data_IF_199867934529
#
_entry.id   IF_199867934529
#
_cell.length_a   1.000
_cell.length_b   1.000
_cell.length_c   1.000
_cell.angle_alpha   90.00
_cell.angle_beta   90.00
_cell.angle_gamma   90.00
#
_symmetry.space_group_name_H-M   'P 1'
#
loop_
_entity.id
_entity.type
_entity.pdbx_description
1 polymer ?
#
# COMPACT_ATOMS: atom_id res chain seq x y z
N UNK A 1 -10.51 11.40 -15.07
CA UNK A 1 -10.08 10.21 -15.48
C UNK A 1 -8.48 9.75 -14.37
N UNK A 2 -8.22 9.18 -13.81
CA UNK A 2 -7.87 8.56 -12.92
C UNK A 2 -6.09 8.57 -14.45
N UNK A 3 -5.17 9.27 -14.04
CA UNK A 3 -3.59 9.83 -14.54
C UNK A 3 -3.32 8.08 -14.42
N UNK A 4 -2.84 7.28 -15.31
CA UNK A 4 -2.35 5.63 -15.54
C UNK A 4 -0.69 5.66 -15.19
N UNK A 5 -0.50 7.01 -15.12
CA UNK A 5 1.40 6.82 -14.82
C UNK A 5 2.25 8.00 -13.78
N UNK A 6 1.17 7.71 -12.86
CA UNK A 6 1.87 8.70 -11.72
C UNK A 6 3.16 7.69 -11.27
N UNK A 7 4.79 7.82 -11.30
CA UNK A 7 5.46 7.43 -11.11
C UNK A 7 6.14 7.17 -9.81
N UNK A 8 6.06 8.10 -9.16
CA UNK A 8 5.65 8.52 -7.06
C UNK A 8 4.87 7.77 -6.96
N UNK A 9 5.11 6.78 -5.68
CA UNK A 9 4.44 6.09 -4.86
C UNK A 9 4.25 6.78 -3.36
N UNK A 10 2.94 6.57 -2.69
CA UNK A 10 3.39 6.83 -1.16
C UNK A 10 2.89 5.74 -0.56
N UNK A 11 3.72 5.82 0.65
CA UNK A 11 4.07 4.29 1.28
C UNK A 11 3.78 4.28 2.58
N UNK A 12 3.08 3.31 3.32
CA UNK A 12 2.81 2.68 4.65
C UNK A 12 4.31 2.36 5.22
N UNK A 13 5.66 2.88 5.85
CA UNK A 13 6.61 2.98 6.47
C UNK A 13 6.46 1.89 7.31
N UNK A 14 7.59 0.67 7.36
CA UNK A 14 7.74 -0.05 8.10
C UNK A 14 8.66 0.74 9.37
N UNK A 15 8.13 0.36 10.24
CA UNK A 15 9.44 1.13 11.70
C UNK A 15 10.04 0.34 11.69
N UNK A 16 11.31 1.04 11.34
CA UNK A 16 12.43 -0.44 12.04
C UNK A 16 13.08 -0.03 13.26
N UNK A 17 12.35 0.86 14.28
CA UNK A 17 13.02 1.49 15.34
C UNK A 17 12.55 0.39 16.78
N UNK A 18 12.64 -0.88 16.31
CA UNK A 18 13.62 -2.09 17.09
C UNK A 18 14.14 -2.69 16.99
N UNK A 19 15.03 -1.96 17.20
CA UNK A 19 16.75 -2.86 17.30
C UNK A 19 16.94 -3.14 19.43
N UNK A 20 16.38 -4.43 18.93
CA UNK A 20 17.02 -4.90 20.33
C UNK A 20 18.15 -6.75 19.49
N UNK A 21 19.09 -5.93 19.61
CA UNK A 21 20.45 -6.69 19.50
C UNK A 21 20.34 -7.94 20.75
N UNK A 22 19.91 -9.20 19.61
CA UNK A 22 20.30 -10.78 20.14
C UNK A 22 21.14 -11.06 19.34
N UNK A 23 22.27 -11.21 19.41
CA UNK A 23 23.66 -11.99 18.80
C UNK A 23 23.70 -13.33 19.99
N UNK A 24 23.20 -14.22 19.52
CA UNK A 24 24.37 -15.54 20.04
C UNK A 24 23.66 -16.87 19.08
N UNK A 25 24.52 -17.47 18.24
CA UNK A 25 25.15 -18.67 18.17
C UNK A 25 24.18 -19.55 17.75
N UNK A 26 24.45 -20.21 16.41
CA UNK A 26 24.73 -21.72 16.36
C UNK A 26 24.20 -22.72 17.27
N UNK A 27 23.20 -23.94 16.65
CA UNK A 27 23.58 -24.76 16.41
C UNK A 27 22.42 -25.87 15.57
N UNK A 28 22.52 -26.33 14.66
CA UNK A 28 21.79 -27.82 13.86
C UNK A 28 21.16 -28.70 14.89
N UNK A 29 19.77 -28.59 14.69
CA UNK A 29 19.44 -30.11 14.39
C UNK A 29 18.61 -29.83 12.81
N UNK A 30 19.01 -30.96 11.89
CA UNK A 30 18.49 -31.76 10.52
C UNK A 30 17.71 -32.95 11.21
N UNK A 31 16.29 -32.72 10.79
CA UNK A 31 14.97 -33.65 9.95
C UNK A 31 14.26 -33.71 9.61
N UNK A 32 13.84 -33.12 8.48
CA UNK A 32 12.71 -34.21 7.64
C UNK A 32 12.51 -33.16 6.49
N UNK A 33 12.60 -34.18 5.67
CA UNK A 33 12.46 -34.23 3.84
C UNK A 33 10.72 -33.49 3.71
N UNK A 34 10.52 -32.34 4.52
CA UNK A 34 9.01 -31.87 3.59
C UNK A 34 9.45 -31.33 1.96
N UNK A 35 8.66 -32.28 1.32
CA UNK A 35 8.84 -31.80 -0.02
C UNK A 35 8.09 -29.98 -0.01
N UNK A 36 8.80 -29.33 -0.21
CA UNK A 36 8.18 -27.91 -0.53
C UNK A 36 7.18 -28.07 -1.95
N UNK A 37 6.23 -27.80 -1.32
CA UNK A 37 4.90 -27.35 -2.77
C UNK A 37 5.61 -26.23 -3.31
N UNK A 38 6.26 -26.66 -4.33
CA UNK A 38 6.94 -25.58 -5.50
C UNK A 38 5.46 -24.32 -5.35
N UNK A 39 5.84 -23.24 -4.49
CA UNK A 39 5.10 -22.25 -4.42
C UNK A 39 4.81 -21.44 -5.78
N UNK A 40 3.20 -22.35 -6.16
CA UNK A 40 2.95 -21.98 -7.47
C UNK A 40 2.82 -20.38 -7.16
N UNK A 41 3.40 -19.29 -8.18
CA UNK A 41 3.66 -17.79 -8.04
C UNK A 41 1.83 -17.59 -8.57
N UNK A 42 0.73 -17.85 -7.70
CA UNK A 42 -0.33 -17.66 -7.67
C UNK A 42 -0.48 -15.95 -8.45
N UNK A 43 -0.66 -15.93 -9.69
CA UNK A 43 -0.64 -14.88 -10.52
C UNK A 43 -1.70 -13.59 -9.48
N UNK A 44 -0.79 -12.53 -8.87
CA UNK A 44 -1.12 -11.67 -8.15
C UNK A 44 -2.58 -11.45 -8.87
N UNK A 45 -3.50 -11.47 -7.56
CA UNK A 45 -5.32 -11.38 -7.54
C UNK A 45 -5.37 -9.55 -7.27
N UNK A 46 -6.00 -9.13 -8.09
CA UNK A 46 -6.65 -7.87 -7.34
C UNK A 46 -8.06 -7.84 -7.87
N UNK A 47 -9.27 -7.07 -6.41
CA UNK A 47 -10.10 -7.17 -6.17
C UNK A 47 -10.64 -5.60 -6.21
N UNK A 48 -11.81 -5.34 -6.86
CA UNK A 48 -12.25 -3.61 -6.92
C UNK A 48 -12.51 -3.24 -5.39
N UNK A 49 -12.47 -2.02 -5.11
CA UNK A 49 -12.72 -1.12 -3.63
C UNK A 49 -13.89 -1.82 -3.58
N UNK A 50 -13.88 -1.78 -1.61
CA UNK A 50 -15.55 -1.81 -0.71
C UNK A 50 -16.19 -0.59 -1.34
N UNK A 51 -17.52 -1.40 -1.55
CA UNK A 51 -18.42 -0.15 -2.25
C UNK A 51 -18.89 0.63 -1.63
N UNK A 52 -18.51 0.56 -0.07
CA UNK A 52 -19.21 1.72 0.93
C UNK A 52 -17.96 2.97 0.95
N UNK A 53 -16.57 2.52 1.33
CA UNK A 53 -15.19 3.56 1.01
C UNK A 53 -15.57 3.82 -0.12
N UNK A 54 -15.28 2.93 -1.50
CA UNK A 54 -15.57 3.69 -2.71
C UNK A 54 -16.44 5.08 -3.05
N UNK A 55 -17.65 4.60 -2.67
CA UNK A 55 -19.03 5.69 -2.65
C UNK A 55 -18.27 6.81 -1.51
N UNK A 56 -18.14 6.37 -0.51
CA UNK A 56 -17.59 8.00 0.45
C UNK A 56 -16.50 8.66 -0.24
N UNK A 57 -15.48 7.88 -0.27
CA UNK A 57 -14.28 9.14 -1.46
C UNK A 57 -14.93 9.39 -2.59
N UNK A 58 -15.36 8.72 -3.38
CA UNK A 58 -16.62 9.67 -4.14
C UNK A 58 -17.43 10.42 -4.19
N UNK A 59 -17.77 10.70 -2.87
CA UNK A 59 -18.81 11.84 -2.60
C UNK A 59 -18.09 12.95 -2.35
N UNK A 60 -16.72 12.25 -1.45
CA UNK A 60 -15.92 13.93 -0.63
C UNK A 60 -15.62 14.28 -1.81
N UNK A 61 -15.04 14.06 -2.90
CA UNK A 61 -14.01 13.71 -3.73
C UNK A 61 -14.26 14.46 -5.54
N UNK A 62 -15.46 13.77 -6.28
CA UNK A 62 -16.25 13.77 -7.23
C UNK A 62 -14.71 12.93 -7.99
N UNK A 63 -14.27 12.24 -7.66
CA UNK A 63 -13.29 11.78 -8.66
C UNK A 63 -13.78 10.14 -8.75
N UNK A 64 -13.96 9.62 -9.91
CA UNK A 64 -14.28 8.35 -10.26
C UNK A 64 -12.95 7.28 -9.84
N UNK A 65 -13.30 6.69 -8.54
CA UNK A 65 -12.46 5.08 -8.19
C UNK A 65 -13.01 3.87 -8.71
N UNK A 66 -13.85 3.74 -9.71
CA UNK A 66 -13.87 2.86 -10.04
C UNK A 66 -13.12 1.77 -10.70
N UNK A 67 -12.06 2.44 -11.24
CA UNK A 67 -10.58 1.69 -11.94
C UNK A 67 -9.62 1.03 -11.12
N UNK A 68 -10.16 2.02 -9.67
CA UNK A 68 -8.87 1.26 -9.09
C UNK A 68 -8.78 -0.22 -8.48
N UNK A 69 -7.51 -0.75 -8.41
CA UNK A 69 -7.36 -2.00 -8.80
C UNK A 69 -6.75 -2.28 -6.44
N UNK A 70 -7.64 -3.21 -6.41
CA UNK A 70 -6.17 -3.61 -4.75
C UNK A 70 -5.94 -4.78 -4.66
N UNK A 71 -4.84 -5.22 -4.28
CA UNK A 71 -4.02 -6.26 -4.41
C UNK A 71 -3.46 -6.63 -2.88
N UNK A 72 -4.62 -7.63 -2.23
CA UNK A 72 -4.50 -8.18 -0.95
C UNK A 72 -3.16 -8.87 -0.65
N UNK A 73 -2.75 -9.38 0.20
CA UNK A 73 -1.50 -10.12 0.60
C UNK A 73 -0.66 -10.05 -0.36
N UNK A 74 -0.22 -8.60 -1.27
CA UNK A 74 0.91 -8.90 -2.00
C UNK A 74 2.35 -8.95 -0.97
N UNK A 75 3.18 -9.33 -1.89
CA UNK A 75 4.55 -9.23 -1.88
C UNK A 75 5.31 -8.07 -1.98
N UNK A 76 4.73 -6.91 -3.12
CA UNK A 76 5.32 -6.15 -3.24
C UNK A 76 5.46 -4.87 -2.19
N UNK A 77 5.15 -4.61 -0.83
CA UNK A 77 5.40 -3.38 -0.30
C UNK A 77 6.56 -3.97 0.65
N UNK A 78 7.29 -5.18 0.35
CA UNK A 78 8.44 -5.38 0.94
C UNK A 78 9.45 -5.13 -0.03
N UNK A 79 9.38 -5.01 -1.38
CA UNK A 79 10.40 -4.50 -1.64
C UNK A 79 10.77 -2.78 -1.58
N UNK A 80 9.17 -2.01 -1.49
CA UNK A 80 9.81 -0.59 -0.96
C UNK A 80 9.89 -0.30 0.88
N UNK A 81 10.24 -1.41 1.52
CA UNK A 81 10.10 -1.29 2.92
C UNK A 81 8.84 -1.09 3.37
N UNK A 82 7.86 -1.11 3.14
CA UNK A 82 6.51 -0.84 3.38
C UNK A 82 5.56 -1.59 3.82
N UNK A 83 4.37 -1.55 4.64
CA UNK A 83 3.07 -2.26 4.40
C UNK A 83 1.95 -2.14 4.05
N UNK A 84 2.24 -0.93 3.02
CA UNK A 84 1.05 -0.58 1.78
C UNK A 84 1.88 0.16 1.51
N UNK A 85 1.18 0.29 -0.19
CA UNK A 85 1.87 1.24 -1.32
C UNK A 85 0.71 1.71 -2.21
N UNK A 86 0.57 2.87 -2.72
CA UNK A 86 -0.26 3.30 -3.50
C UNK A 86 0.60 4.04 -4.91
N UNK A 87 0.10 3.26 -6.08
CA UNK A 87 0.80 3.58 -7.66
C UNK A 87 -0.56 4.00 -8.68
N UNK A 88 -0.60 5.19 -8.91
CA UNK A 88 -1.54 5.35 -9.81
C UNK A 88 -2.92 4.58 -9.93
N UNK A 89 -3.46 3.64 -10.52
CA UNK A 89 -4.63 2.88 -10.02
C UNK A 89 -4.25 1.61 -8.77
N UNK A 90 -3.79 1.34 -8.61
CA UNK A 90 -2.93 0.20 -7.76
C UNK A 90 -2.68 0.90 -6.40
N UNK A 91 -3.63 -0.35 -5.70
CA UNK A 91 -3.00 -0.03 -3.96
C UNK A 91 -2.46 -1.29 -3.78
N UNK A 92 -1.17 -1.49 -3.20
CA UNK A 92 -0.80 -3.20 -2.63
C UNK A 92 -0.67 -3.25 -1.34
N UNK A 93 -1.17 -3.85 -0.72
CA UNK A 93 -1.57 -4.29 0.76
C UNK A 93 -0.86 -5.66 1.32
N UNK A 94 -0.08 -5.57 2.18
CA UNK A 94 0.75 -6.60 2.65
C UNK A 94 0.03 -7.67 3.78
N UNK A 95 0.58 -8.65 3.74
CA UNK A 95 -0.63 -9.66 4.75
C UNK A 95 -1.02 -8.83 5.73
N UNK A 96 -2.24 -8.89 6.46
CA UNK A 96 -2.84 -8.31 7.82
C UNK A 96 -2.67 -6.76 7.63
N UNK A 97 -2.61 -6.01 6.43
CA UNK A 97 -2.41 -4.87 6.19
C UNK A 97 -3.81 -3.75 5.45
N UNK A 98 -4.81 -4.84 5.57
CA UNK A 98 -6.04 -4.74 5.10
C UNK A 98 -6.54 -2.93 5.95
N UNK A 99 -6.17 -2.37 7.09
CA UNK A 99 -6.67 -1.61 7.59
C UNK A 99 -5.95 0.03 7.00
N UNK A 100 -5.10 -0.38 6.37
CA UNK A 100 -4.01 1.01 5.60
C UNK A 100 -5.01 1.53 4.48
N UNK A 101 -6.23 0.34 3.93
CA UNK A 101 -6.77 0.91 2.37
C UNK A 101 -7.39 1.92 2.43
N UNK A 102 -7.87 3.00 3.59
CA UNK A 102 -8.89 3.65 3.54
C UNK A 102 -7.66 5.11 3.17
N UNK A 103 -6.54 4.85 3.93
CA UNK A 103 -5.08 5.55 3.86
C UNK A 103 -4.76 5.55 1.94
N UNK A 104 -4.59 4.92 1.61
CA UNK A 104 -3.72 4.73 0.10
C UNK A 104 -4.88 4.98 -0.12
N UNK A 105 -6.13 4.82 -0.44
CA UNK A 105 -6.96 5.17 -1.04
C UNK A 105 -6.84 7.01 -1.67
N UNK A 106 -6.99 7.31 -0.35
CA UNK A 106 -6.58 9.21 -0.01
C UNK A 106 -5.14 9.18 -0.99
N UNK A 107 -4.24 8.63 -1.00
CA UNK A 107 -3.22 8.53 -1.59
C UNK A 107 -3.48 8.65 -3.37
N UNK A 108 -4.24 7.58 -3.96
CA UNK A 108 -4.53 7.51 -5.35
C UNK A 108 -5.60 8.95 -5.51
N UNK A 109 -6.05 9.31 -4.68
CA UNK A 109 -6.91 11.20 -5.15
C UNK A 109 -5.89 12.29 -5.32
N UNK A 110 -4.62 12.19 -4.49
CA UNK A 110 -3.77 12.96 -4.26
C UNK A 110 -3.11 12.87 -5.66
N UNK A 111 -2.50 11.82 -5.86
CA UNK A 111 -1.52 11.40 -7.48
C UNK A 111 -2.84 11.93 -8.61
N UNK A 112 -4.26 10.84 -8.72
CA UNK A 112 -4.90 11.88 -9.76
C UNK A 112 -5.08 13.61 -9.50
N UNK A 113 -5.26 14.13 -8.37
CA UNK A 113 -4.96 15.14 -8.58
C UNK A 113 -3.70 16.44 -8.91
N UNK A 114 -2.92 14.97 -9.32
CA UNK A 114 -1.45 15.98 -9.72
C UNK A 114 -0.60 16.59 -8.49
N UNK A 115 -1.38 16.31 -6.74
CA UNK A 115 -0.53 16.77 -6.23
C UNK A 115 0.89 16.27 -5.50
N UNK A 116 1.57 14.92 -6.16
CA UNK A 116 2.23 14.18 -5.71
C UNK A 116 3.66 14.39 -6.61
N UNK A 117 4.56 15.00 -5.79
CA UNK A 117 6.03 15.12 -6.27
C UNK A 117 6.75 14.60 -5.49
N UNK A 118 7.79 13.43 -6.38
CA UNK A 118 8.68 12.92 -5.32
C UNK A 118 9.53 13.96 -4.72
N UNK A 119 9.60 13.43 -3.30
CA UNK A 119 10.18 13.98 -2.27
C UNK A 119 11.79 13.39 -2.28
N UNK A 120 11.79 11.97 -2.20
CA UNK A 120 13.15 11.37 -2.00
C UNK A 120 12.99 10.34 -3.49
N UNK A 121 14.07 9.44 -3.62
CA UNK A 121 14.56 8.26 -4.26
C UNK A 121 14.88 7.53 -3.21
N UNK A 122 14.62 5.68 -3.48
CA UNK A 122 15.29 4.39 -2.87
C UNK A 122 14.96 3.65 -4.20
N UNK A 123 16.24 3.05 -4.21
CA UNK A 123 16.37 1.92 -5.20
C UNK A 123 15.71 2.35 -6.71
N UNK A 124 16.38 3.69 -6.83
CA UNK A 124 15.33 4.24 -8.27
C UNK A 124 14.16 4.24 -8.10
N UNK A 125 13.14 4.52 -7.23
CA UNK A 125 11.73 4.26 -6.97
C UNK A 125 11.62 5.61 -6.25
N UNK A 126 10.61 6.40 -7.31
CA UNK A 126 10.07 8.16 -6.55
C UNK A 126 9.19 7.93 -5.74
N UNK A 127 9.53 8.29 -4.32
CA UNK A 127 8.93 8.40 -3.14
C UNK A 127 8.34 9.81 -2.85
N UNK A 128 7.44 10.07 -2.41
CA UNK A 128 6.27 11.14 -1.70
C UNK A 128 6.29 10.89 0.13
N UNK A 129 6.78 11.43 1.24
CA UNK A 129 6.79 11.14 2.23
C UNK A 129 6.32 12.81 2.71
N UNK A 130 5.75 13.54 2.21
CA UNK A 130 5.22 14.70 2.97
C UNK A 130 3.72 14.34 4.13
N UNK A 131 4.18 15.34 5.28
CA UNK A 131 3.58 15.02 6.01
C UNK A 131 2.14 15.71 6.26
N UNK A 132 2.09 16.44 5.11
CA UNK A 132 0.58 17.22 5.19
C UNK A 132 -0.38 16.11 4.35
N UNK A 133 0.52 15.94 3.27
CA UNK A 133 -0.14 14.80 2.35
C UNK A 133 -0.42 13.11 2.94
N UNK A 134 0.31 13.01 4.23
CA UNK A 134 -0.22 12.07 4.46
C UNK A 134 -1.24 12.16 5.61
N UNK A 135 -1.52 13.05 6.60
CA UNK A 135 -2.52 13.54 7.16
C UNK A 135 -3.68 13.67 6.76
N UNK A 136 -3.83 14.45 5.47
CA UNK A 136 -4.84 14.71 4.25
C UNK A 136 -5.14 13.17 3.83
N UNK A 137 -4.56 12.18 3.56
CA UNK A 137 -4.66 11.09 3.21
C UNK A 137 -6.04 10.19 3.93
N UNK A 138 -5.23 10.46 5.43
CA UNK A 138 -5.70 9.60 6.82
C UNK A 138 -7.33 10.82 7.16
N UNK A 139 -6.85 11.60 6.84
CA UNK A 139 -8.46 12.29 7.13
C UNK A 139 -10.04 12.02 5.83
N UNK A 140 -9.08 12.02 4.79
CA UNK A 140 -10.52 11.72 3.41
C UNK A 140 -10.84 10.16 3.78
N UNK A 141 -9.88 9.48 4.16
CA UNK A 141 -10.02 8.15 4.64
C UNK A 141 -11.24 7.57 5.71
N UNK A 142 -10.69 8.73 6.72
CA UNK A 142 -11.60 8.46 7.77
C UNK A 142 -13.17 8.79 7.74
N UNK A 143 -13.12 9.90 6.91
CA UNK A 143 -14.36 10.90 6.59
C UNK A 143 -15.08 9.53 5.47
N UNK A 144 -14.16 9.12 4.67
CA UNK A 144 -15.56 8.68 3.98
C UNK A 144 -16.18 7.38 4.15
N UNK A 145 -15.36 6.71 5.05
CA UNK A 145 -15.80 5.57 6.27
C UNK A 145 -17.11 5.96 7.22
N UNK A 146 -17.37 7.46 7.17
CA UNK A 146 -18.35 7.82 8.39
C UNK A 146 -19.36 8.46 7.65
N UNK A 147 -19.23 8.13 6.26
CA UNK A 147 -20.20 8.51 5.42
C UNK A 147 -21.63 7.25 5.24
N UNK A 148 -20.88 6.44 5.26
CA UNK A 148 -22.29 5.05 5.52
C UNK A 148 -21.99 3.97 6.15
#
# INVERSE_FOLDING_TARGET
MLNKHSTCIQRVRIDTQTSTAVSSANSVIQLQRAHWPKSHTRKEQWHPLPSRLRRGMETITGIDLKPVKVFYNSSKPAQVKAHAYAQGDSIYLAPNQQHHLPHELGHIIQQAMGMVEPTMEIDGVAINDDPELEQQATDLGNLALNLY
#
